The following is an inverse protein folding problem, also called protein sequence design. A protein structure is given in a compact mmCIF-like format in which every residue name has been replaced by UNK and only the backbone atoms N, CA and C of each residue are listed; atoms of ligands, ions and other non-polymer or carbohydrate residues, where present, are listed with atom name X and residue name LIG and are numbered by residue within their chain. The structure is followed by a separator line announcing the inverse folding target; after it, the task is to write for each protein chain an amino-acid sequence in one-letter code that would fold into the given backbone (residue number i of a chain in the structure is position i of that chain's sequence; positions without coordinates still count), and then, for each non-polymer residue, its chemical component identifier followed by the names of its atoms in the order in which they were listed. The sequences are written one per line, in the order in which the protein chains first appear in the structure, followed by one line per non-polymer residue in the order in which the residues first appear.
data_IF_557608346451
#
_entry.id   IF_557608346451
#
_cell.length_a   1.000
_cell.length_b   1.000
_cell.length_c   1.000
_cell.angle_alpha   90.00
_cell.angle_beta   90.00
_cell.angle_gamma   90.00
#
_symmetry.space_group_name_H-M   'P 1'
#
loop_
_entity.id
_entity.type
_entity.pdbx_description
1 polymer ?
#
# COMPACT_ATOMS: atom_id res chain seq x y z
N UNK A 1 9.16 -23.29 7.54
CA UNK A 1 7.98 -23.23 7.60
C UNK A 1 6.98 -22.70 6.42
N UNK A 2 6.02 -23.24 6.37
CA UNK A 2 4.84 -23.28 5.43
C UNK A 2 4.36 -22.10 5.08
N UNK A 3 4.26 -21.46 3.68
CA UNK A 3 3.12 -20.36 3.76
C UNK A 3 2.03 -20.60 2.80
N UNK A 4 1.05 -20.07 2.91
CA UNK A 4 -0.14 -19.98 2.41
C UNK A 4 -0.22 -18.77 1.40
N UNK A 5 -0.37 -18.08 0.46
CA UNK A 5 -0.48 -17.08 -1.04
C UNK A 5 -1.30 -17.57 -1.30
N UNK A 6 -2.24 -15.91 -0.75
CA UNK A 6 -3.40 -15.19 -1.03
C UNK A 6 -3.46 -14.81 -2.16
N UNK A 7 -4.00 -15.14 -3.53
CA UNK A 7 -4.42 -14.27 -4.56
C UNK A 7 -5.55 -14.11 -4.94
N UNK A 8 -6.36 -12.65 -4.29
CA UNK A 8 -7.56 -12.17 -5.00
C UNK A 8 -7.94 -12.01 -5.59
N UNK A 9 -8.79 -12.16 -6.92
CA UNK A 9 -9.23 -11.86 -7.73
C UNK A 9 -10.78 -11.44 -8.40
N UNK A 10 -10.97 -10.97 -9.07
CA UNK A 10 -11.91 -9.93 -9.82
C UNK A 10 -12.11 -9.38 -11.32
N UNK A 11 -13.06 -10.16 -12.42
CA UNK A 11 -12.79 -10.19 -13.68
C UNK A 11 -10.94 -10.28 -13.93
N UNK A 12 -10.60 -11.10 -14.14
CA UNK A 12 -8.99 -10.66 -14.36
C UNK A 12 -8.70 -12.28 -15.24
N UNK A 13 -9.46 -12.51 -15.83
CA UNK A 13 -9.36 -13.97 -16.69
C UNK A 13 -8.01 -13.82 -17.60
N UNK A 14 -7.31 -12.07 -18.42
CA UNK A 14 -6.25 -12.63 -19.30
C UNK A 14 -5.09 -12.63 -18.37
N UNK A 15 -5.13 -12.08 -17.04
CA UNK A 15 -4.13 -11.43 -16.33
C UNK A 15 -3.67 -12.65 -15.16
N UNK A 16 -4.96 -13.03 -14.42
CA UNK A 16 -4.48 -14.00 -13.26
C UNK A 16 -3.70 -15.46 -13.20
N UNK A 17 -3.38 -15.65 -14.84
CA UNK A 17 -2.74 -16.73 -14.74
C UNK A 17 -0.83 -16.57 -14.95
N UNK A 18 -0.82 -14.98 -15.20
CA UNK A 18 0.55 -15.00 -14.96
C UNK A 18 0.95 -14.72 -13.63
N UNK A 19 0.18 -14.05 -12.55
CA UNK A 19 0.05 -14.17 -11.23
C UNK A 19 0.28 -15.75 -10.42
N UNK A 20 -0.32 -16.53 -10.88
CA UNK A 20 -0.53 -18.16 -10.37
C UNK A 20 0.81 -18.60 -10.77
N UNK A 21 1.02 -18.29 -12.15
CA UNK A 21 2.39 -18.84 -12.99
C UNK A 21 3.75 -18.60 -12.01
N UNK A 22 3.55 -17.71 -11.47
CA UNK A 22 4.77 -16.66 -10.38
C UNK A 22 5.09 -17.36 -9.49
N UNK A 23 3.68 -17.58 -8.76
CA UNK A 23 3.81 -17.87 -7.49
C UNK A 23 3.90 -19.06 -7.44
N UNK A 24 3.85 -20.37 -8.40
CA UNK A 24 3.82 -21.74 -8.65
C UNK A 24 5.68 -21.86 -8.70
N UNK A 25 6.19 -20.64 -9.38
CA UNK A 25 7.77 -20.35 -9.58
C UNK A 25 8.32 -20.21 -8.26
N UNK A 26 7.77 -19.74 -7.68
CA UNK A 26 8.28 -18.93 -5.90
C UNK A 26 7.66 -19.79 -4.37
N UNK A 27 6.63 -21.03 -4.78
CA UNK A 27 6.40 -21.67 -3.59
C UNK A 27 7.49 -22.98 -3.80
N UNK A 28 7.54 -23.74 -2.07
CA UNK A 28 8.16 -24.76 -1.81
C UNK A 28 7.09 -26.36 -1.19
N UNK A 29 8.10 -27.50 -1.21
CA UNK A 29 7.35 -28.23 -0.59
C UNK A 29 6.57 -28.07 0.80
N UNK A 30 5.29 -27.93 0.67
CA UNK A 30 4.39 -27.67 1.60
C UNK A 30 4.24 -26.28 1.53
N UNK A 31 4.37 -25.44 0.66
CA UNK A 31 3.59 -24.32 0.39
C UNK A 31 2.45 -24.40 -0.29
N UNK A 32 1.51 -23.54 0.01
CA UNK A 32 -0.44 -23.57 -0.62
C UNK A 32 -0.61 -21.78 -1.53
N UNK A 33 -1.17 -22.44 -3.03
CA UNK A 33 -1.99 -21.38 -3.06
C UNK A 33 -2.99 -21.28 -3.14
N UNK A 34 -4.22 -19.88 -2.65
CA UNK A 34 -5.34 -19.79 -2.44
C UNK A 34 -5.92 -18.70 -3.65
N UNK A 35 -6.47 -19.15 -4.39
CA UNK A 35 -7.15 -18.31 -5.13
C UNK A 35 -8.31 -17.94 -4.78
N UNK A 36 -8.64 -16.58 -4.22
CA UNK A 36 -10.02 -16.24 -3.66
C UNK A 36 -10.58 -15.33 -4.90
N UNK A 37 -11.84 -15.71 -5.81
CA UNK A 37 -12.43 -15.37 -6.57
C UNK A 37 -13.41 -14.58 -6.09
N UNK A 38 -13.57 -13.03 -6.54
CA UNK A 38 -14.71 -12.21 -5.57
C UNK A 38 -16.07 -12.40 -6.56
N UNK A 39 -16.35 -13.33 -6.95
CA UNK A 39 -17.53 -13.70 -7.56
C UNK A 39 -17.65 -13.07 -8.89
N UNK A 40 -16.32 -13.10 -9.83
CA UNK A 40 -16.02 -12.42 -11.66
C UNK A 40 -16.84 -13.46 -11.96
N UNK A 41 -17.30 -12.67 -13.13
CA UNK A 41 -18.33 -12.92 -14.28
C UNK A 41 -18.42 -13.21 -15.73
N UNK A 42 -16.42 -12.96 -15.68
CA UNK A 42 -16.07 -13.23 -17.05
C UNK A 42 -15.25 -14.76 -16.73
N UNK A 43 -14.01 -14.80 -18.08
CA UNK A 43 -13.87 -15.97 -17.92
C UNK A 43 -12.59 -16.75 -16.97
N UNK A 44 -12.75 -15.83 -15.67
CA UNK A 44 -11.40 -15.78 -14.79
C UNK A 44 -11.65 -17.73 -14.19
N UNK A 45 -12.44 -18.20 -13.88
CA UNK A 45 -12.85 -19.38 -13.53
C UNK A 45 -12.36 -20.59 -14.22
N UNK A 46 -12.49 -19.98 -15.67
CA UNK A 46 -12.16 -21.07 -16.54
C UNK A 46 -10.52 -21.35 -16.94
N UNK A 47 -10.00 -19.53 -16.78
CA UNK A 47 -8.87 -19.57 -16.47
C UNK A 47 -7.81 -20.72 -15.50
N UNK A 48 -8.53 -20.27 -14.42
CA UNK A 48 -7.98 -21.28 -13.09
C UNK A 48 -8.10 -22.71 -13.48
N UNK A 49 -9.31 -23.42 -13.95
CA UNK A 49 -9.35 -24.45 -14.21
C UNK A 49 -8.20 -25.68 -14.67
N UNK A 50 -7.19 -25.03 -15.51
CA UNK A 50 -6.09 -25.28 -15.83
C UNK A 50 -5.42 -25.65 -15.10
N UNK A 51 -5.24 -25.34 -13.88
CA UNK A 51 -4.05 -25.36 -12.55
C UNK A 51 -4.45 -26.89 -11.72
N UNK A 52 -5.75 -27.45 -12.40
CA UNK A 52 -6.30 -28.61 -11.05
C UNK A 52 -5.80 -27.83 -9.87
N UNK A 53 -5.37 -29.57 -8.91
CA UNK A 53 -5.02 -29.29 -7.40
C UNK A 53 -3.64 -28.85 -7.06
N UNK A 54 -2.89 -28.26 -8.46
CA UNK A 54 -2.11 -27.09 -7.86
C UNK A 54 -2.33 -25.93 -7.48
N UNK A 55 -3.63 -25.75 -7.12
CA UNK A 55 -4.35 -24.46 -6.36
C UNK A 55 -5.50 -24.35 -5.73
N UNK A 56 -5.39 -24.13 -4.63
CA UNK A 56 -7.17 -23.93 -3.85
C UNK A 56 -8.17 -22.62 -4.33
N UNK A 57 -9.10 -22.93 -5.27
CA UNK A 57 -10.00 -22.30 -6.04
C UNK A 57 -10.90 -22.20 -5.04
N UNK A 58 -10.91 -20.66 -4.65
CA UNK A 58 -12.53 -20.74 -3.74
C UNK A 58 -13.54 -19.42 -4.51
N UNK A 59 -14.57 -19.78 -4.92
CA UNK A 59 -15.32 -18.88 -5.30
C UNK A 59 -16.05 -18.41 -4.04
N UNK A 60 -16.37 -16.60 -3.64
CA UNK A 60 -17.09 -16.18 -2.81
C UNK A 60 -17.59 -15.24 -3.11
N UNK A 61 -18.81 -14.44 -2.93
CA UNK A 61 -19.75 -13.42 -2.64
C UNK A 61 -18.80 -11.98 -2.92
N UNK A 62 -19.28 -11.21 -4.12
CA UNK A 62 -18.37 -9.61 -4.45
C UNK A 62 -18.97 -8.95 -2.95
N UNK A 63 -17.46 -8.87 -2.58
CA UNK A 63 -17.41 -7.52 -1.39
C UNK A 63 -16.39 -7.23 -1.23
N UNK A 64 -14.91 -7.20 -2.92
CA UNK A 64 -14.01 -6.50 -2.97
C UNK A 64 -12.38 -7.16 -2.01
N UNK A 65 -11.58 -6.72 -2.12
CA UNK A 65 -10.51 -7.40 -2.67
C UNK A 65 -9.90 -7.60 -1.10
N UNK A 66 -10.52 -7.25 -0.01
CA UNK A 66 -10.34 -6.81 1.60
C UNK A 66 -10.69 -7.95 1.76
N UNK A 67 -12.34 -8.03 1.51
CA UNK A 67 -12.82 -8.93 1.79
C UNK A 67 -12.31 -10.88 1.20
N UNK A 68 -12.05 -10.27 0.36
CA UNK A 68 -11.35 -11.93 -0.44
C UNK A 68 -10.01 -12.39 0.27
N UNK A 69 -8.82 -11.07 0.36
CA UNK A 69 -7.59 -11.26 1.57
C UNK A 69 -8.10 -12.07 2.72
N UNK A 70 -9.23 -11.29 3.45
CA UNK A 70 -9.67 -11.84 4.23
C UNK A 70 -9.94 -13.50 4.22
N UNK A 71 -10.76 -13.64 3.57
CA UNK A 71 -11.19 -15.16 3.22
C UNK A 71 -9.83 -16.66 3.24
N UNK A 72 -9.31 -15.67 1.97
CA UNK A 72 -7.87 -16.53 1.78
C UNK A 72 -7.23 -16.86 3.40
N UNK A 73 -7.05 -15.51 4.24
CA UNK A 73 -6.11 -15.82 5.40
C UNK A 73 -7.05 -17.06 6.32
N UNK A 74 -8.10 -16.90 6.48
CA UNK A 74 -9.12 -17.73 7.28
C UNK A 74 -9.21 -18.88 7.16
N UNK A 75 -9.13 -19.49 5.66
CA UNK A 75 -8.48 -20.51 5.20
C UNK A 75 -7.25 -21.44 4.54
N UNK A 76 -6.14 -20.54 5.53
CA UNK A 76 -5.27 -20.63 5.08
C UNK A 76 -4.66 -21.76 6.05
N UNK A 77 -3.84 -22.66 5.69
CA UNK A 77 -3.17 -23.75 6.93
C UNK A 77 -2.24 -23.68 7.58
N UNK A 78 -0.70 -22.78 6.64
CA UNK A 78 0.38 -22.38 6.96
C UNK A 78 0.75 -21.48 7.74
N UNK A 79 1.74 -21.41 8.87
CA UNK A 79 1.82 -20.46 9.55
C UNK A 79 2.42 -18.77 8.86
N UNK A 80 3.21 -18.93 7.92
CA UNK A 80 2.97 -17.93 7.06
C UNK A 80 1.87 -17.47 6.25
N UNK A 81 1.53 -16.12 5.65
CA UNK A 81 0.63 -15.19 4.52
C UNK A 81 1.50 -14.87 3.99
N UNK A 82 1.05 -14.91 2.83
CA UNK A 82 1.75 -13.74 1.67
C UNK A 82 0.79 -13.57 0.76
N UNK A 83 0.87 -12.88 0.20
CA UNK A 83 -0.46 -11.40 -1.48
C UNK A 83 0.06 -11.53 -2.27
N UNK A 84 -0.20 -12.04 -3.45
CA UNK A 84 -0.23 -11.25 -4.93
C UNK A 84 -0.88 -11.09 -5.30
N UNK A 85 -1.49 -9.57 -5.73
CA UNK A 85 -2.67 -9.41 -6.44
C UNK A 85 -2.54 -10.08 -8.00
N UNK A 86 -3.81 -10.30 -8.54
CA UNK A 86 -3.81 -11.29 -9.81
C UNK A 86 -3.23 -10.24 -10.91
N UNK A 87 -2.76 -9.40 -11.02
CA UNK A 87 -2.96 -8.70 -12.39
C UNK A 87 -0.77 -8.45 -12.10
N UNK A 88 -0.49 -9.13 -11.03
CA UNK A 88 0.54 -8.54 -10.84
C UNK A 88 2.05 -9.87 -11.18
N UNK A 89 2.90 -9.89 -11.13
CA UNK A 89 4.20 -11.19 -10.62
C UNK A 89 4.93 -11.12 -9.69
N UNK A 90 5.61 -11.84 -9.18
CA UNK A 90 6.63 -12.24 -8.21
C UNK A 90 7.79 -12.69 -9.17
N UNK A 91 8.84 -12.09 -8.41
CA UNK A 91 10.08 -12.70 -8.99
C UNK A 91 10.44 -14.01 -8.31
N UNK A 92 11.28 -15.07 -9.02
CA UNK A 92 11.34 -16.32 -8.15
C UNK A 92 12.10 -16.56 -6.72
N UNK A 93 12.80 -15.71 -6.15
CA UNK A 93 13.74 -15.63 -5.08
C UNK A 93 12.51 -14.69 -3.85
N UNK A 94 11.31 -14.45 -3.93
CA UNK A 94 10.36 -13.46 -2.75
C UNK A 94 10.40 -14.34 -1.81
N UNK A 95 9.56 -15.67 -1.81
CA UNK A 95 9.44 -16.69 -0.53
C UNK A 95 10.77 -16.72 0.27
N UNK A 96 11.72 -17.40 -0.92
CA UNK A 96 13.16 -17.86 -0.16
C UNK A 96 13.69 -16.63 0.86
N UNK A 97 13.65 -15.78 0.12
CA UNK A 97 14.43 -14.69 1.06
C UNK A 97 13.48 -14.25 2.36
N UNK A 98 12.38 -13.80 2.28
CA UNK A 98 11.62 -13.47 3.53
C UNK A 98 11.27 -14.40 4.29
N UNK A 99 11.38 -15.84 3.93
CA UNK A 99 10.89 -17.21 4.30
C UNK A 99 12.43 -17.09 5.86
N UNK A 100 13.76 -16.90 4.82
CA UNK A 100 14.98 -17.29 5.77
C UNK A 100 15.35 -16.17 6.38
N UNK A 101 14.82 -15.18 5.83
CA UNK A 101 14.85 -14.06 7.31
C UNK A 101 13.85 -14.68 8.41
N UNK A 102 12.43 -14.66 8.32
CA UNK A 102 11.92 -14.58 9.46
C UNK A 102 11.94 -15.91 10.43
N UNK A 103 12.97 -16.69 9.58
CA UNK A 103 13.33 -18.32 10.00
C UNK A 103 14.57 -17.25 11.32
N UNK A 104 15.53 -16.72 10.76
CA UNK A 104 16.62 -16.10 11.28
C UNK A 104 16.24 -15.18 12.63
N UNK A 105 15.18 -14.39 12.44
CA UNK A 105 14.40 -13.35 13.12
C UNK A 105 13.02 -13.71 13.50
N UNK A 106 13.24 -14.74 14.56
CA UNK A 106 11.98 -14.97 15.49
C UNK A 106 11.22 -13.76 15.84
N UNK A 107 11.91 -12.61 16.10
CA UNK A 107 11.15 -11.24 16.89
C UNK A 107 10.47 -10.45 15.81
N UNK A 108 11.03 -10.39 14.38
CA UNK A 108 10.34 -9.72 13.20
C UNK A 108 8.81 -10.66 12.74
N UNK A 109 7.89 -10.05 13.22
CA UNK A 109 6.72 -10.20 12.84
C UNK A 109 6.14 -10.52 11.36
N UNK A 110 6.99 -9.89 10.56
CA UNK A 110 6.27 -9.33 8.71
C UNK A 110 7.60 -8.47 8.64
N UNK A 111 7.74 -9.39 6.89
CA UNK A 111 8.83 -8.09 6.36
C UNK A 111 8.13 -7.77 4.77
N UNK A 112 8.61 -7.29 4.35
CA UNK A 112 8.31 -6.56 3.14
C UNK A 112 9.63 -6.15 2.00
N UNK A 113 9.29 -5.55 0.75
CA UNK A 113 10.38 -5.96 -0.13
C UNK A 113 9.98 -4.49 -1.07
N UNK A 114 10.77 -4.20 -1.81
CA UNK A 114 11.28 -3.16 -2.95
C UNK A 114 10.39 -4.27 -4.30
N UNK A 115 9.69 -3.15 -5.07
CA UNK A 115 8.88 -3.55 -5.90
C UNK A 115 9.53 -3.10 -7.46
N UNK A 116 9.50 -3.51 -8.75
CA UNK A 116 9.59 -2.83 -9.84
C UNK A 116 7.92 -2.56 -10.70
N UNK A 117 8.15 -1.76 -11.13
CA UNK A 117 6.41 -1.31 -12.04
C UNK A 117 7.29 -1.45 -14.09
N UNK A 118 6.47 -2.10 -14.18
CA UNK A 118 6.06 -2.49 -16.05
C UNK A 118 4.91 -1.72 -16.54
N UNK A 119 4.94 -0.69 -17.14
CA UNK A 119 3.33 -0.06 -17.82
C UNK A 119 4.03 0.72 -18.94
N UNK A 120 3.42 0.65 -19.61
CA UNK A 120 2.85 1.54 -21.25
C UNK A 120 3.93 1.48 -21.88
N UNK A 121 4.99 0.11 -21.60
CA UNK A 121 6.37 0.18 -21.89
C UNK A 121 7.48 0.58 -21.46
N UNK A 122 7.37 1.01 -20.49
CA UNK A 122 8.30 1.78 -19.43
C UNK A 122 8.56 0.84 -18.50
N UNK A 123 9.75 0.75 -17.97
CA UNK A 123 10.12 -0.38 -16.80
C UNK A 123 10.89 0.71 -15.94
N UNK A 124 10.24 0.75 -14.71
CA UNK A 124 11.03 1.64 -13.29
C UNK A 124 11.67 0.66 -12.56
N UNK A 125 12.58 1.07 -12.07
CA UNK A 125 13.32 -0.47 -10.90
C UNK A 125 13.37 0.48 -9.77
N UNK A 126 13.05 -0.41 -8.28
CA UNK A 126 12.92 -0.06 -7.41
C UNK A 126 11.87 1.17 -6.61
N UNK A 127 10.91 0.45 -7.11
CA UNK A 127 9.59 1.75 -7.18
C UNK A 127 8.87 2.29 -6.17
N UNK A 128 9.26 1.59 -5.03
CA UNK A 128 8.67 1.76 -3.49
C UNK A 128 8.48 3.33 -3.40
N UNK A 129 10.07 4.01 -3.10
CA UNK A 129 10.44 5.16 -2.43
C UNK A 129 9.53 6.51 -3.75
N UNK A 130 9.06 6.08 -4.97
CA UNK A 130 7.94 7.15 -5.46
C UNK A 130 6.79 7.36 -5.46
N UNK A 131 6.58 6.03 -4.26
CA UNK A 131 4.94 6.49 -3.36
C UNK A 131 5.65 7.90 -2.27
N UNK A 132 6.67 7.93 -1.94
CA UNK A 132 6.98 8.93 -0.40
C UNK A 132 6.81 10.18 -0.97
N UNK A 133 5.95 10.77 -0.20
CA UNK A 133 5.82 12.45 -0.29
C UNK A 133 7.02 13.41 -0.55
N UNK A 134 7.99 12.99 -0.04
CA UNK A 134 9.22 13.61 0.31
C UNK A 134 10.37 12.56 -0.40
N UNK A 135 11.34 12.66 -0.80
CA UNK A 135 12.54 12.19 -0.44
C UNK A 135 12.98 12.15 1.46
N UNK A 136 13.42 10.56 0.99
CA UNK A 136 14.21 9.92 2.41
C UNK A 136 14.52 8.81 1.72
N UNK A 137 15.39 8.54 3.05
CA UNK A 137 16.33 6.83 3.13
C UNK A 137 15.47 5.53 3.72
N UNK A 138 16.18 4.63 3.44
CA UNK A 138 15.75 3.53 3.92
C UNK A 138 16.07 4.11 5.68
N UNK A 139 17.27 4.19 6.20
CA UNK A 139 17.50 4.41 7.40
C UNK A 139 16.75 5.61 7.88
N UNK A 140 16.21 6.22 7.30
CA UNK A 140 15.44 7.36 8.23
C UNK A 140 14.13 6.70 8.25
N UNK A 141 13.57 6.03 7.58
CA UNK A 141 12.74 5.44 7.70
C UNK A 141 12.04 3.97 8.38
N UNK A 142 13.14 3.08 8.56
CA UNK A 142 13.03 2.26 8.97
C UNK A 142 14.06 1.53 10.22
N UNK A 143 15.09 2.68 10.23
CA UNK A 143 16.51 2.88 11.24
C UNK A 143 17.82 2.26 10.09
N UNK A 144 18.97 1.79 10.71
CA UNK A 144 19.77 1.47 9.81
C UNK A 144 20.02 0.54 9.59
N UNK A 145 20.28 0.27 7.97
CA UNK A 145 20.34 -1.28 7.66
C UNK A 145 21.39 -1.96 7.50
N UNK A 146 21.24 -3.18 7.65
CA UNK A 146 22.73 -4.51 8.15
C UNK A 146 22.63 -5.61 6.54
N UNK A 147 23.44 -6.07 5.99
CA UNK A 147 23.74 -7.05 4.90
C UNK A 147 23.06 -7.92 4.85
N UNK A 148 21.67 -8.33 4.10
CA UNK A 148 21.01 -9.34 4.55
C UNK A 148 21.51 -11.05 4.63
N UNK A 149 23.36 -10.93 4.10
CA UNK A 149 24.14 -12.03 4.07
C UNK A 149 24.55 -12.21 5.32
N UNK A 150 23.88 -11.07 6.31
CA UNK A 150 24.09 -11.63 7.82
C UNK A 150 23.62 -11.97 8.97
N UNK A 151 22.50 -12.28 8.03
CA UNK A 151 21.25 -12.87 8.88
C UNK A 151 20.55 -13.73 8.46
N UNK A 152 20.67 -14.06 7.07
CA UNK A 152 20.25 -15.32 6.81
C UNK A 152 20.91 -15.64 5.17
N UNK A 153 20.68 -16.99 4.76
CA UNK A 153 21.94 -17.60 3.32
C UNK A 153 21.11 -16.72 2.47
N UNK A 154 21.87 -16.59 1.64
CA UNK A 154 21.76 -15.75 0.21
C UNK A 154 21.69 -16.74 -0.65
N UNK A 155 20.83 -16.51 -1.93
CA UNK A 155 20.89 -17.44 -2.87
C UNK A 155 22.07 -17.42 -4.09
N UNK A 156 22.77 -18.07 -4.06
CA UNK A 156 24.03 -17.56 -5.27
C UNK A 156 24.02 -16.69 -5.98
N UNK A 157 22.99 -16.50 -6.49
CA UNK A 157 22.44 -15.57 -7.72
C UNK A 157 21.74 -14.72 -7.23
N UNK A 158 21.84 -14.12 -6.20
CA UNK A 158 21.12 -12.67 -5.84
C UNK A 158 22.32 -11.81 -5.16
N UNK A 159 22.49 -10.45 -5.50
CA UNK A 159 23.46 -9.78 -5.00
C UNK A 159 23.40 -9.48 -3.51
N UNK A 160 23.85 -9.49 -2.63
CA UNK A 160 23.89 -8.57 -1.32
C UNK A 160 23.09 -7.31 -0.61
N UNK A 161 22.25 -7.24 -0.05
CA UNK A 161 21.52 -6.01 -0.14
C UNK A 161 21.00 -6.16 1.48
N UNK A 162 20.91 -4.38 1.48
CA UNK A 162 20.28 -4.18 2.80
C UNK A 162 19.43 -4.53 3.58
N UNK A 163 19.07 -5.10 4.89
CA UNK A 163 18.01 -5.36 5.40
C UNK A 163 17.48 -4.21 6.93
N UNK A 164 16.65 -3.68 6.57
CA UNK A 164 16.10 -2.55 7.74
C UNK A 164 15.12 -3.41 8.86
N UNK A 165 15.49 -3.27 10.18
CA UNK A 165 14.41 -4.59 10.79
C UNK A 165 14.12 -2.96 11.94
N UNK A 166 13.05 -2.89 12.29
CA UNK A 166 12.70 -1.48 13.34
C UNK A 166 10.86 -1.50 13.38
N UNK A 167 10.79 -0.33 13.69
CA UNK A 167 9.06 -0.20 14.16
C UNK A 167 8.50 0.60 12.60
N UNK A 168 8.11 -0.36 12.04
CA UNK A 168 6.77 0.32 10.95
C UNK A 168 5.71 1.29 11.02
N UNK A 169 5.27 1.07 12.30
CA UNK A 169 4.11 1.34 13.21
C UNK A 169 4.68 3.29 12.70
N UNK A 170 5.62 3.27 13.45
CA UNK A 170 5.87 5.28 13.53
C UNK A 170 6.44 5.09 11.90
N UNK A 171 6.96 4.73 11.05
CA UNK A 171 7.09 4.67 9.36
C UNK A 171 5.44 4.84 8.83
N UNK A 172 4.94 4.38 8.88
CA UNK A 172 3.60 3.78 8.32
C UNK A 172 2.69 5.51 8.44
N UNK A 173 2.53 6.11 9.54
CA UNK A 173 2.79 7.40 9.42
C UNK A 173 2.84 8.49 8.87
N UNK A 174 4.24 8.55 8.19
CA UNK A 174 4.45 9.30 7.53
C UNK A 174 4.29 8.74 5.88
N UNK A 175 4.61 7.56 5.27
CA UNK A 175 4.59 7.08 4.02
C UNK A 175 3.52 5.67 3.98
N UNK A 176 3.22 5.60 3.03
CA UNK A 176 2.43 4.29 2.61
C UNK A 176 4.02 3.50 2.39
N UNK A 177 4.76 2.44 2.99
CA UNK A 177 5.64 2.14 2.71
C UNK A 177 5.94 0.62 2.90
N UNK A 178 4.60 0.05 2.76
CA UNK A 178 4.33 -1.07 2.45
C UNK A 178 3.69 -1.47 1.28
N UNK A 179 3.96 -2.47 0.25
CA UNK A 179 3.34 -2.89 -0.52
C UNK A 179 2.91 -4.40 -0.33
N UNK A 180 1.40 -4.61 -1.08
CA UNK A 180 0.99 -5.86 -0.18
C UNK A 180 1.63 -7.23 -1.14
N UNK A 181 1.68 -6.76 -2.40
CA UNK A 181 2.72 -8.49 -2.84
C UNK A 181 3.81 -8.35 -2.56
N UNK A 182 4.70 -8.03 -2.16
CA UNK A 182 5.70 -8.20 -1.46
C UNK A 182 5.74 -8.55 0.62
N UNK A 183 4.67 -8.78 0.80
CA UNK A 183 4.62 -8.82 2.38
C UNK A 183 4.80 -10.64 2.76
N UNK A 184 5.12 -10.70 3.26
CA UNK A 184 5.09 -12.29 4.05
C UNK A 184 4.85 -12.08 5.91
N UNK A 185 4.04 -12.41 6.36
CA UNK A 185 3.53 -12.29 7.54
C UNK A 185 2.96 -13.70 8.57
N UNK A 186 3.70 -13.47 9.80
CA UNK A 186 3.20 -14.71 10.84
C UNK A 186 2.31 -14.46 10.98
N UNK A 187 1.11 -15.40 10.29
CA UNK A 187 -0.47 -15.21 10.57
C UNK A 187 -0.93 -15.42 12.40
N UNK A 188 -0.41 -15.92 12.75
CA UNK A 188 -0.69 -16.58 14.46
C UNK A 188 -0.26 -15.59 15.50
N UNK A 189 0.83 -14.95 14.81
CA UNK A 189 1.12 -13.98 15.71
C UNK A 189 0.89 -12.45 15.81
N UNK A 190 0.38 -12.32 14.40
CA UNK A 190 -0.44 -11.24 13.91
C UNK A 190 -1.44 -11.08 14.21
N UNK A 191 -2.73 -12.53 14.50
CA UNK A 191 -3.81 -12.52 14.83
C UNK A 191 -4.91 -11.78 14.38
N UNK A 192 -5.47 -11.16 14.94
CA UNK A 192 -6.62 -9.45 14.75
C UNK A 192 -6.11 -8.64 14.09
N UNK A 193 -4.83 -7.96 14.02
CA UNK A 193 -4.21 -7.34 13.21
C UNK A 193 -3.97 -7.59 11.96
N UNK A 194 -3.76 -8.82 11.56
CA UNK A 194 -3.75 -9.41 10.16
C UNK A 194 -5.55 -9.01 9.59
N UNK A 195 -5.79 -8.10 9.19
CA UNK A 195 -7.61 -8.18 8.38
C UNK A 195 -7.56 -6.97 8.02
N UNK A 196 -7.72 -7.46 6.71
CA UNK A 196 -8.14 -6.01 5.71
C UNK A 196 -9.79 -5.17 5.88
N UNK A 197 -9.54 -3.70 5.90
CA UNK A 197 -10.77 -3.19 6.39
C UNK A 197 -11.82 -3.73 4.93
N UNK A 198 -13.10 -3.72 5.40
CA UNK A 198 -14.37 -4.62 4.17
C UNK A 198 -14.52 -2.94 3.70
N UNK A 199 -14.32 -1.93 4.62
CA UNK A 199 -15.56 -0.74 4.35
C UNK A 199 -14.62 1.01 3.76
N UNK A 200 -13.76 0.15 3.54
CA UNK A 200 -12.40 1.44 3.22
C UNK A 200 -12.29 1.14 1.24
N UNK A 201 -12.65 1.92 0.33
CA UNK A 201 -12.53 1.43 -0.80
C UNK A 201 -11.22 1.77 -1.59
N UNK A 202 -10.18 2.01 -0.73
CA UNK A 202 -8.90 2.12 -1.19
C UNK A 202 -8.44 2.80 0.31
N UNK A 203 -6.62 1.86 -0.15
CA UNK A 203 -6.17 2.08 0.98
C UNK A 203 -6.36 0.93 2.36
N UNK A 204 -7.16 -0.55 1.87
CA UNK A 204 -7.27 -1.25 2.70
C UNK A 204 -5.92 -2.03 3.63
N UNK A 205 -4.93 -2.13 2.38
CA UNK A 205 -3.52 -2.64 2.68
C UNK A 205 -3.11 -1.74 3.36
N UNK A 206 -3.00 -0.60 3.29
CA UNK A 206 -2.08 0.47 4.57
C UNK A 206 -2.88 0.33 5.95
N UNK A 207 -4.38 0.20 5.78
CA UNK A 207 -4.37 0.41 7.77
C UNK A 207 -4.68 -1.02 8.00
N UNK A 208 -4.44 -2.27 7.67
CA UNK A 208 -4.07 -3.49 7.73
C UNK A 208 -2.91 -3.60 7.96
N UNK A 209 -1.78 -3.13 7.36
CA UNK A 209 -0.08 -3.20 7.93
C UNK A 209 0.06 -2.39 8.83
N UNK A 210 -0.42 -1.16 9.12
CA UNK A 210 -0.23 -0.41 10.23
C UNK A 210 -0.44 -0.70 11.42
N UNK A 211 -1.66 -1.85 11.63
CA UNK A 211 -2.07 -2.38 12.73
C UNK A 211 -1.11 -3.30 13.31
N UNK A 212 -0.88 -4.15 11.49
CA UNK A 212 -0.04 -5.44 12.05
C UNK A 212 1.53 -4.72 12.66
N UNK A 213 2.39 -3.82 12.30
CA UNK A 213 3.16 -2.76 12.65
C UNK A 213 2.94 -2.55 13.75
N UNK A 214 2.01 -2.14 14.34
CA UNK A 214 1.76 -2.00 15.68
C UNK A 214 1.51 -3.19 17.14
N UNK A 215 1.59 -4.29 16.66
CA UNK A 215 1.90 -5.55 17.28
C UNK A 215 3.21 -6.44 17.17
N UNK A 216 4.39 -5.74 16.14
CA UNK A 216 5.39 -6.51 16.04
C UNK A 216 6.48 -5.80 15.23
N UNK A 217 7.45 -6.04 15.33
CA UNK A 217 9.04 -5.60 14.54
C UNK A 217 8.63 -5.66 12.73
N UNK A 218 8.51 -4.98 11.73
CA UNK A 218 8.54 -5.37 10.65
C UNK A 218 10.32 -5.48 9.95
N UNK A 219 10.18 -6.18 8.89
CA UNK A 219 11.62 -5.82 8.09
C UNK A 219 11.32 -5.35 6.91
N UNK A 220 12.43 -4.29 6.19
CA UNK A 220 12.62 -4.09 4.79
C UNK A 220 13.48 -4.89 4.05
N UNK A 221 13.06 -5.24 3.17
CA UNK A 221 14.13 -5.94 2.33
C UNK A 221 14.71 -4.83 1.00
N UNK A 222 15.90 -4.62 0.93
CA UNK A 222 16.15 -3.10 -0.03
C UNK A 222 16.36 -3.96 -1.78
N UNK A 223 15.38 -5.24 -2.00
CA UNK A 223 15.83 -5.93 -2.60
C UNK A 223 14.52 -5.84 -3.53
N UNK A 224 14.06 -5.82 -5.05
CA UNK A 224 13.46 -6.34 -5.86
C UNK A 224 12.46 -7.62 -5.98
N UNK A 225 11.59 -7.81 -5.65
CA UNK A 225 10.76 -9.06 -5.39
C UNK A 225 9.68 -9.51 -5.89
N UNK A 226 9.50 -8.32 -6.59
CA UNK A 226 7.63 -8.56 -7.42
C UNK A 226 7.94 -7.54 -8.57
N UNK A 227 7.08 -7.40 -9.72
CA UNK A 227 6.74 -6.86 -10.76
C UNK A 227 5.58 -5.82 -10.17
N UNK A 228 5.29 -5.07 -10.25
CA UNK A 228 3.81 -4.64 -10.67
C UNK A 228 3.58 -3.94 -11.93
N UNK A 229 2.17 -4.75 -12.60
CA UNK A 229 1.82 -3.92 -13.76
C UNK A 229 0.83 -2.89 -13.81
N UNK A 230 0.82 -1.88 -14.58
CA UNK A 230 0.26 -1.15 -15.05
C UNK A 230 -0.90 -2.07 -16.43
N UNK A 231 -2.20 -1.56 -15.93
CA UNK A 231 -3.16 -2.08 -17.33
C UNK A 231 -4.38 -1.55 -17.69
N UNK A 232 -4.81 -1.54 -18.68
CA UNK A 232 -5.98 -0.31 -19.23
C UNK A 232 -7.48 -0.72 -18.25
N UNK A 233 -7.25 -1.65 -17.55
CA UNK A 233 -8.63 -1.76 -16.81
C UNK A 233 -8.42 -0.57 -15.37
N UNK A 234 -9.85 -0.57 -14.79
CA UNK A 234 -9.92 0.31 -13.98
C UNK A 234 -9.07 -0.07 -12.33
N UNK A 235 -8.55 0.77 -11.85
CA UNK A 235 -7.49 0.19 -10.40
C UNK A 235 -8.61 1.04 -9.54
N UNK A 236 -7.84 0.28 -8.32
CA UNK A 236 -8.51 0.99 -6.94
C UNK A 236 -7.49 2.15 -6.75
N UNK A 237 -6.17 2.43 -6.90
CA UNK A 237 -5.61 3.56 -7.09
C UNK A 237 -5.41 4.32 -8.28
N UNK A 238 -6.53 4.69 -8.78
CA UNK A 238 -7.33 5.46 -10.07
C UNK A 238 -8.23 6.48 -8.90
N UNK A 239 -8.34 6.20 -7.74
CA UNK A 239 -9.67 6.96 -6.76
C UNK A 239 -8.99 8.48 -7.20
N UNK A 240 -9.99 9.58 -6.77
CA UNK A 240 -9.56 10.76 -6.86
C UNK A 240 -8.51 11.42 -5.45
N UNK A 241 -8.16 12.21 -5.77
CA UNK A 241 -7.67 13.57 -4.30
C UNK A 241 -8.53 13.73 -2.94
N UNK A 242 -9.89 13.77 -3.29
CA UNK A 242 -10.99 14.32 -2.13
C UNK A 242 -11.00 12.61 -1.70
N UNK A 243 -11.46 11.21 -2.26
CA UNK A 243 -11.80 10.33 -1.68
C UNK A 243 -10.11 9.67 -0.85
N UNK A 244 -8.96 9.57 -1.86
CA UNK A 244 -8.03 9.43 -0.68
C UNK A 244 -7.49 10.22 0.19
N UNK A 245 -7.35 11.17 0.19
CA UNK A 245 -7.67 12.28 1.65
C UNK A 245 -8.34 11.65 2.53
N UNK A 246 -10.01 11.71 2.19
CA UNK A 246 -10.97 10.91 3.40
C UNK A 246 -10.91 9.86 3.41
N UNK A 247 -10.11 8.83 2.85
CA UNK A 247 -9.69 7.44 3.26
C UNK A 247 -8.53 7.35 4.03
N UNK A 248 -7.83 8.45 4.02
CA UNK A 248 -6.54 8.49 4.88
C UNK A 248 -6.50 8.61 6.02
N UNK A 249 -7.94 9.99 6.05
CA UNK A 249 -7.81 10.60 7.20
C UNK A 249 -8.47 9.33 8.49
N UNK A 250 -9.91 8.86 7.68
CA UNK A 250 -10.32 7.33 8.11
C UNK A 250 -9.07 6.80 9.31
N UNK A 251 -8.11 5.94 8.36
CA UNK A 251 -7.30 5.11 8.59
C UNK A 251 -6.36 5.90 9.88
N UNK A 252 -5.92 7.03 9.79
CA UNK A 252 -5.45 8.15 11.03
C UNK A 252 -5.92 8.25 11.99
N UNK A 253 -7.43 8.32 12.15
CA UNK A 253 -8.35 8.00 13.15
C UNK A 253 -8.41 6.88 14.07
N UNK A 254 -8.64 6.07 13.10
CA UNK A 254 -9.02 4.59 13.60
C UNK A 254 -7.25 3.42 14.13
N UNK A 255 -6.25 4.16 13.54
CA UNK A 255 -5.09 3.51 13.74
C UNK A 255 -4.09 3.78 14.87
N UNK A 256 -4.13 5.50 14.69
CA UNK A 256 -3.90 6.00 15.74
C UNK A 256 -3.59 7.25 16.60
N UNK A 257 -5.15 7.91 15.94
CA UNK A 257 -5.54 8.48 16.52
C UNK A 257 -6.31 8.41 18.19
N UNK A 258 -6.36 6.94 18.57
CA UNK A 258 -6.55 6.45 19.83
C UNK A 258 -5.70 5.90 20.41
N UNK A 259 -4.56 5.90 19.72
CA UNK A 259 -3.46 5.42 20.81
C UNK A 259 -2.75 6.38 21.40
N UNK A 260 -3.06 6.62 23.00
CA UNK A 260 -2.40 7.51 23.73
C UNK A 260 -1.20 7.47 23.74
N UNK A 261 -0.71 6.06 23.59
CA UNK A 261 1.22 6.19 23.67
C UNK A 261 1.69 6.38 22.89
N UNK A 262 1.52 6.35 21.66
CA UNK A 262 1.34 6.59 20.36
C UNK A 262 1.71 7.96 20.30
N UNK A 263 0.59 9.16 20.79
CA UNK A 263 0.22 10.56 20.81
C UNK A 263 0.74 11.06 21.89
N UNK A 264 1.12 10.47 22.76
CA UNK A 264 2.20 10.98 23.91
C UNK A 264 3.41 11.04 22.95
N UNK A 265 3.96 10.45 22.58
CA UNK A 265 5.35 10.57 21.98
C UNK A 265 5.47 11.31 20.50
N UNK A 266 4.32 11.23 19.71
CA UNK A 266 4.38 11.45 18.19
C UNK A 266 2.93 12.38 18.02
N UNK A 267 2.30 13.04 18.59
CA UNK A 267 1.20 14.06 18.32
C UNK A 267 1.69 14.83 17.24
N UNK A 268 2.69 16.02 17.12
CA UNK A 268 3.61 16.51 16.27
C UNK A 268 3.44 15.99 14.75
N UNK A 269 3.74 14.72 14.74
CA UNK A 269 4.26 13.71 13.42
C UNK A 269 2.31 13.65 12.56
N UNK A 270 1.70 13.26 13.99
CA UNK A 270 0.65 12.75 13.69
C UNK A 270 -0.62 13.93 13.27
N UNK A 271 -0.38 15.07 13.89
CA UNK A 271 -1.26 16.22 13.39
C UNK A 271 -0.54 16.81 12.09
N UNK A 272 0.91 16.79 11.79
CA UNK A 272 1.01 17.44 10.19
C UNK A 272 0.68 16.22 9.14
N UNK A 273 0.88 14.89 9.78
CA UNK A 273 0.11 13.99 8.91
C UNK A 273 -1.39 14.03 8.69
N UNK A 274 -2.26 14.36 9.45
CA UNK A 274 -3.53 14.75 9.38
C UNK A 274 -4.32 15.59 8.78
N UNK A 275 -2.84 16.86 9.31
CA UNK A 275 -2.93 18.69 8.76
C UNK A 275 -2.82 18.58 6.89
N UNK A 276 -1.71 17.85 6.76
CA UNK A 276 -1.52 17.27 5.56
C UNK A 276 -2.42 16.98 4.29
N UNK A 277 -3.40 15.89 5.18
CA UNK A 277 -4.31 14.88 4.73
C UNK A 277 -5.44 16.16 4.23
N UNK A 278 -6.14 16.51 5.41
CA UNK A 278 -6.80 17.64 5.23
C UNK A 278 -6.97 18.73 4.12
N UNK A 279 -5.84 19.11 3.89
CA UNK A 279 -5.52 20.59 3.09
C UNK A 279 -5.43 19.96 1.73
N UNK A 280 -5.05 18.31 1.16
CA UNK A 280 -5.10 17.72 0.06
C UNK A 280 -7.15 18.11 -0.24
N UNK A 281 -7.75 17.74 0.95
CA UNK A 281 -9.23 17.31 0.92
C UNK A 281 -9.44 18.67 0.35
N UNK A 282 -9.34 20.02 1.21
CA UNK A 282 -9.75 20.86 1.15
C UNK A 282 -9.76 22.05 -0.71
N UNK A 283 -8.44 21.67 -0.85
CA UNK A 283 -7.73 22.13 -2.06
C UNK A 283 -8.41 21.36 -3.16
N UNK A 284 -9.15 19.62 -2.93
CA UNK A 284 -9.85 19.40 -3.61
C UNK A 284 -11.19 19.73 -3.84
N UNK A 285 -11.98 20.35 -2.43
CA UNK A 285 -13.44 20.72 -2.26
C UNK A 285 -12.73 22.23 -3.40
N UNK A 286 -12.32 22.80 -3.29
CA UNK A 286 -11.81 23.94 -3.78
C UNK A 286 -12.38 24.37 -5.62
N UNK A 287 -11.48 22.77 -6.02
CA UNK A 287 -11.32 23.09 -7.22
C UNK A 287 -12.78 22.64 -7.59
N UNK A 288 -13.57 21.91 -6.95
CA UNK A 288 -14.87 21.43 -7.19
C UNK A 288 -15.98 22.05 -6.95
N UNK A 289 -15.52 23.26 -6.55
CA UNK A 289 -16.67 24.92 -6.26
C UNK A 289 -17.24 24.14 -5.16
N UNK A 290 -16.77 23.63 -4.14
CA UNK A 290 -17.44 23.18 -2.97
C UNK A 290 -17.08 24.04 -1.85
N UNK A 291 -16.66 25.13 -1.77
CA UNK A 291 -16.45 26.41 -1.27
C UNK A 291 -16.63 26.40 0.42
N UNK A 292 -18.49 25.87 0.69
CA UNK A 292 -18.26 26.31 1.83
C UNK A 292 -17.84 24.92 2.48
N UNK A 293 -17.60 23.43 2.56
CA UNK A 293 -17.19 22.18 3.20
C UNK A 293 -15.52 22.60 2.86
N UNK A 294 -15.04 23.34 1.99
CA UNK A 294 -13.73 24.09 1.67
C UNK A 294 -12.94 24.88 3.04
N UNK A 295 -14.47 25.66 3.55
CA UNK A 295 -13.98 26.45 4.50
C UNK A 295 -14.28 26.11 5.65
N UNK A 296 -15.32 24.62 6.00
CA UNK A 296 -15.38 24.54 7.29
C UNK A 296 -14.28 23.24 7.47
N UNK A 297 -13.53 22.82 6.12
CA UNK A 297 -12.36 21.56 6.45
C UNK A 297 -11.07 22.77 6.84
N UNK A 298 -11.00 23.84 6.39
CA UNK A 298 -9.97 24.65 6.84
C UNK A 298 -9.66 25.31 8.14
N UNK A 299 -10.98 25.22 8.63
CA UNK A 299 -11.06 25.96 9.82
C UNK A 299 -10.67 25.10 11.04
N UNK A 300 -10.47 23.52 10.74
CA UNK A 300 -9.71 22.36 11.29
C UNK A 300 -8.02 22.30 10.86
N UNK A 301 -8.08 23.37 9.82
CA UNK A 301 -6.47 23.14 9.83
C UNK A 301 -5.77 24.23 10.51
N UNK A 302 -5.13 24.24 12.09
CA UNK A 302 -3.79 25.24 12.33
C UNK A 302 -3.19 25.99 11.25
N UNK A 303 -3.21 27.13 11.24
CA UNK A 303 -2.37 27.71 9.87
C UNK A 303 -2.38 27.06 8.38
N UNK A 304 -3.86 27.30 8.18
CA UNK A 304 -3.90 26.61 7.07
C UNK A 304 -3.59 28.06 5.69
N UNK A 305 -3.16 28.09 5.25
CA UNK A 305 -2.54 28.47 4.23
C UNK A 305 -3.94 29.79 3.70
N UNK A 306 -3.17 30.86 3.58
CA UNK A 306 -4.12 32.00 3.51
C UNK A 306 -4.63 32.31 2.06
N UNK A 307 -4.24 31.84 0.53
CA UNK A 307 -4.25 31.87 -0.45
C UNK A 307 -5.59 30.73 -0.17
N UNK A 308 -5.82 29.38 0.14
CA UNK A 308 -6.96 28.56 0.87
C UNK A 308 -7.93 29.47 1.47
N UNK A 309 -7.73 29.79 2.40
CA UNK A 309 -8.85 30.76 2.94
C UNK A 309 -9.63 31.30 2.11
N UNK A 310 -8.67 32.80 1.41
CA UNK A 310 -9.02 33.41 0.62
C UNK A 310 -9.69 32.81 -0.98
N UNK A 311 -9.37 31.38 -0.87
CA UNK A 311 -9.69 31.11 -2.49
C UNK A 311 -11.44 30.71 -2.00
N UNK A 312 -11.73 29.89 -0.64
CA UNK A 312 -13.11 29.78 0.08
C UNK A 312 -14.04 30.59 -0.09
N UNK A 313 -13.86 32.22 0.44
CA UNK A 313 -14.46 33.13 0.29
C UNK A 313 -15.24 33.94 -0.93
N UNK A 314 -14.06 33.78 -1.82
CA UNK A 314 -14.92 34.20 -2.84
C UNK A 314 -15.83 33.39 -3.33
N UNK A 315 -16.80 34.48 -4.57
CA UNK A 315 -18.42 33.58 -4.90
C UNK A 315 -17.91 33.22 -5.90
N UNK A 316 -18.83 32.17 -6.18
CA UNK A 316 -18.37 31.30 -7.60
C UNK A 316 -18.48 31.91 -8.64
N UNK A 317 -18.86 32.97 -9.34
CA UNK A 317 -19.62 33.28 -10.16
C UNK A 317 -17.89 34.69 -10.56
N UNK A 318 -17.54 34.92 -9.58
CA UNK A 318 -16.15 35.36 -9.94
C UNK A 318 -15.05 35.01 -10.29
N UNK A 319 -14.50 33.74 -10.24
CA UNK A 319 -13.76 33.62 -11.09
C UNK A 319 -14.18 31.65 -11.42
N UNK A 320 -13.96 31.79 -12.81
CA UNK A 320 -14.34 30.85 -13.52
C UNK A 320 -13.00 29.43 -13.07
N UNK A 321 -13.57 27.89 -13.05
CA UNK A 321 -12.91 27.21 -11.99
C UNK A 321 -11.09 26.95 -12.27
N UNK A 322 -10.81 27.59 -13.94
CA UNK A 322 -9.72 27.62 -14.34
C UNK A 322 -8.97 28.96 -13.75
N UNK A 323 -9.04 29.88 -13.71
CA UNK A 323 -8.42 30.90 -12.69
C UNK A 323 -7.76 30.27 -11.58
N UNK A 324 -8.85 29.75 -10.56
CA UNK A 324 -8.81 29.25 -9.21
C UNK A 324 -7.32 27.46 -9.74
N UNK A 325 -7.69 27.28 -10.72
CA UNK A 325 -7.13 26.47 -10.97
C UNK A 325 -5.27 26.54 -11.46
N UNK A 326 -5.39 27.84 -11.74
CA UNK A 326 -3.77 28.39 -12.29
C UNK A 326 -3.17 28.91 -10.80
N UNK A 327 -4.00 29.70 -9.91
CA UNK A 327 -3.58 29.87 -8.98
C UNK A 327 -2.92 28.90 -7.70
N UNK A 328 -4.05 28.09 -7.80
CA UNK A 328 -3.40 26.72 -6.99
C UNK A 328 -2.40 26.25 -7.64
N UNK A 329 -2.09 26.10 -8.78
CA UNK A 329 -0.96 25.11 -9.35
C UNK A 329 0.17 26.22 -9.74
N UNK A 330 0.20 27.26 -9.51
CA UNK A 330 1.26 28.15 -9.09
C UNK A 330 1.93 28.11 -8.18
N UNK A 331 1.03 27.95 -7.06
CA UNK A 331 1.70 27.88 -5.69
C UNK A 331 1.67 26.69 -5.09
N UNK A 332 1.38 25.72 -5.70
CA UNK A 332 2.03 23.83 -5.41
C UNK A 332 3.06 24.18 -6.03
N UNK A 333 3.68 24.20 -6.83
CA UNK A 333 4.71 24.48 -7.50
C UNK A 333 6.03 25.40 -6.75
N UNK A 334 5.14 25.84 -6.24
CA UNK A 334 6.38 27.00 -5.11
C UNK A 334 6.50 26.14 -3.71
N UNK A 335 5.17 25.43 -3.09
CA UNK A 335 5.03 24.73 -1.91
C UNK A 335 5.88 23.34 -2.12
N UNK A 336 5.65 22.75 -3.45
CA UNK A 336 6.36 21.58 -4.09
C UNK A 336 8.13 21.72 -3.76
N UNK A 337 8.83 22.75 -4.16
CA UNK A 337 9.80 23.98 -4.22
C UNK A 337 10.36 24.05 -2.88
N UNK A 338 9.41 24.34 -1.77
CA UNK A 338 9.61 24.65 -0.80
C UNK A 338 9.68 23.20 0.31
N UNK A 339 8.61 22.80 0.28
CA UNK A 339 8.53 21.11 0.91
C UNK A 339 9.18 20.15 0.40
N UNK A 340 9.55 19.83 -0.28
CA UNK A 340 10.35 18.88 -1.21
C UNK A 340 9.39 17.64 -1.76
N UNK A 341 7.71 18.08 -1.43
CA UNK A 341 6.91 17.57 -1.59
C UNK A 341 6.09 17.31 -3.25
N UNK A 342 6.76 16.10 -4.13
CA UNK A 342 5.96 16.01 -4.76
C UNK A 342 4.28 15.68 -5.26
N UNK A 343 3.51 16.13 -5.39
CA UNK A 343 2.03 16.12 -5.87
C UNK A 343 1.90 14.92 -7.03
N UNK A 344 1.72 13.85 -7.12
CA UNK A 344 1.46 13.13 -8.12
C UNK A 344 0.46 13.78 -9.14
N UNK A 345 0.52 14.69 -10.28
CA UNK A 345 0.16 15.03 -10.94
C UNK A 345 -0.38 13.33 -11.90
N UNK A 346 -1.39 13.28 -11.93
CA UNK A 346 -1.89 12.25 -12.27
C UNK A 346 -1.47 12.44 -13.85
N UNK A 347 -0.90 11.26 -14.73
CA UNK A 347 -0.34 11.56 -16.20
C UNK A 347 -1.77 10.54 -16.49
N UNK A 348 -2.61 11.59 -16.76
CA UNK A 348 -4.09 11.39 -17.66
C UNK A 348 -3.35 12.33 -19.18
N UNK A 349 -2.87 12.09 -19.80
CA UNK A 349 -2.78 11.84 -21.52
C UNK A 349 -2.42 11.12 -22.34
#
# INVERSE_FOLDING_TARGET
MGVSVVIPTYNRAALVSRAVDSALRAISPGDEIIVVDDASTDDTERALAAYGDRIRYQRVPHRGAGAARNFGISVARNPLVAFLDSDDEWMPHILTLERALLQARPDVLFCCSNFAVRAKGMEKRRYLSNWFSRPCTWDELFGPGVGYSSLAPLPKDVPDFSVHIGDFYLSLVKEGCVCTITVLVRRESAAEALRFAEDLPTYEDWECFARVARVGLGAYLDCETAWNYGHSGPRLTDAEDYDRATTRLTIYSRVWGHDRDFLSKHSALFEEAVRTQRLIRARAMLRDGRRAEARDELRLVKDAPLAYRAASLVPGWLFSGNAIRSVLKAKDRILERASGVRTRIGAGG
#
